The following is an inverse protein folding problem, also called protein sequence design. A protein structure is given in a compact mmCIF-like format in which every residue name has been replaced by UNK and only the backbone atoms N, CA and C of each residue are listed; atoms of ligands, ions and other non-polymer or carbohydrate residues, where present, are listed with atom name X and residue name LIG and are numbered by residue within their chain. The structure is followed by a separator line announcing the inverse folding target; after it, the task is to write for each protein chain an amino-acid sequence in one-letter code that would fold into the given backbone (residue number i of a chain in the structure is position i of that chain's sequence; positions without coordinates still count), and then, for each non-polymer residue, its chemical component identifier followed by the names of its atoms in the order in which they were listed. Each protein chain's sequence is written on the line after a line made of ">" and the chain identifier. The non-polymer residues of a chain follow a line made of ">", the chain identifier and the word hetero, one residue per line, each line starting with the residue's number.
data_IF_792659300057
#
_entry.id   IF_792659300057
#
_cell.length_a   1.000
_cell.length_b   1.000
_cell.length_c   1.000
_cell.angle_alpha   90.00
_cell.angle_beta   90.00
_cell.angle_gamma   90.00
#
_symmetry.space_group_name_H-M   'P 1'
#
loop_
_entity.id
_entity.type
_entity.pdbx_description
1 polymer ?
#
# COMPACT_ATOMS: atom_id res chain seq x y z
N UNK A 1 44.71 12.79 14.43
CA UNK A 1 45.17 11.17 14.88
C UNK A 1 45.40 10.25 15.61
N UNK A 2 47.12 10.17 16.10
CA UNK A 2 47.79 9.43 16.53
C UNK A 2 47.50 10.07 18.21
N UNK A 3 46.85 11.03 18.85
CA UNK A 3 46.74 11.90 20.36
C UNK A 3 44.96 11.25 20.18
N UNK A 4 44.41 11.19 19.20
CA UNK A 4 43.26 10.60 18.91
C UNK A 4 42.97 9.29 19.68
N UNK A 5 43.65 8.34 19.03
CA UNK A 5 44.14 6.92 19.20
C UNK A 5 44.36 6.26 20.69
N UNK A 6 45.43 7.76 20.71
CA UNK A 6 46.26 7.88 22.41
C UNK A 6 44.99 7.56 23.91
N UNK A 7 43.72 8.62 23.55
CA UNK A 7 43.14 9.13 23.91
C UNK A 7 42.07 7.80 24.33
N UNK A 8 42.10 7.45 23.47
CA UNK A 8 40.69 5.97 22.98
C UNK A 8 41.43 5.11 24.24
N UNK A 9 42.44 4.95 24.26
CA UNK A 9 43.36 3.34 24.72
C UNK A 9 43.34 3.96 26.40
N UNK A 10 43.58 5.42 26.56
CA UNK A 10 43.35 5.52 27.45
C UNK A 10 42.44 5.64 28.37
N UNK A 11 41.38 5.64 27.96
CA UNK A 11 39.80 5.69 28.24
C UNK A 11 39.12 4.19 28.24
N UNK A 12 39.42 3.68 27.95
CA UNK A 12 38.74 2.65 27.36
C UNK A 12 39.45 1.23 27.92
N UNK A 13 39.47 0.80 29.01
CA UNK A 13 39.59 -0.97 29.87
C UNK A 13 39.66 -1.95 28.52
N UNK A 14 40.56 -1.41 27.15
CA UNK A 14 40.71 -2.28 26.27
C UNK A 14 41.38 -3.26 26.10
N UNK A 15 41.82 -3.90 27.69
CA UNK A 15 42.42 -5.17 27.90
C UNK A 15 41.51 -6.36 27.29
N UNK A 16 42.10 -6.69 26.18
CA UNK A 16 41.38 -8.09 25.27
C UNK A 16 39.82 -7.84 23.91
N UNK A 17 39.80 -6.38 23.73
CA UNK A 17 38.66 -6.19 22.69
C UNK A 17 38.58 -6.10 21.10
N UNK A 18 38.23 -6.99 20.86
CA UNK A 18 37.76 -7.58 19.75
C UNK A 18 37.68 -6.04 18.10
N UNK A 19 38.71 -6.23 17.00
CA UNK A 19 38.74 -5.51 16.39
C UNK A 19 37.63 -4.29 15.79
N UNK A 20 36.84 -5.05 15.72
CA UNK A 20 35.64 -4.15 15.12
C UNK A 20 34.92 -3.24 16.45
N UNK A 21 34.83 -3.24 17.32
CA UNK A 21 34.48 -2.58 18.61
C UNK A 21 35.66 -1.62 18.47
N UNK A 22 36.93 -1.36 18.03
CA UNK A 22 37.93 -0.15 17.90
C UNK A 22 37.47 0.86 17.10
N UNK A 23 36.70 0.25 15.05
CA UNK A 23 36.13 0.54 14.43
C UNK A 23 34.69 1.85 14.82
N UNK A 24 33.69 0.41 15.78
CA UNK A 24 33.03 1.13 16.16
C UNK A 24 33.34 2.23 17.24
N UNK A 25 33.92 2.40 17.79
CA UNK A 25 34.79 3.20 19.02
C UNK A 25 35.10 5.13 17.79
N UNK A 26 35.96 4.34 17.25
CA UNK A 26 36.85 5.54 15.96
C UNK A 26 35.55 6.24 15.33
N UNK A 27 34.30 5.76 15.07
CA UNK A 27 33.46 6.02 14.26
C UNK A 27 32.59 6.99 15.25
N UNK A 28 32.46 6.20 16.47
CA UNK A 28 31.71 7.45 17.14
C UNK A 28 32.27 8.85 17.57
N UNK A 29 33.59 8.43 17.85
CA UNK A 29 34.05 9.83 18.52
C UNK A 29 34.38 10.60 17.13
N UNK A 30 34.33 10.13 15.90
CA UNK A 30 34.74 11.00 14.77
C UNK A 30 32.92 11.63 14.50
N UNK A 31 32.20 10.80 14.40
CA UNK A 31 31.07 11.36 14.10
C UNK A 31 30.47 12.90 15.24
N UNK A 32 30.83 12.55 16.80
CA UNK A 32 30.64 13.23 17.71
C UNK A 32 31.42 14.43 17.52
N UNK A 33 32.83 14.54 17.32
CA UNK A 33 33.10 15.58 17.07
C UNK A 33 32.95 16.33 16.00
N UNK A 34 32.20 16.30 14.63
CA UNK A 34 31.97 16.74 13.94
C UNK A 34 30.25 17.39 14.07
N UNK A 35 29.43 16.48 14.92
CA UNK A 35 28.42 16.71 15.55
C UNK A 35 28.60 18.30 16.31
N UNK A 36 29.59 17.92 17.09
CA UNK A 36 30.19 19.20 18.56
C UNK A 36 30.61 20.52 17.32
N UNK A 37 31.05 19.86 16.31
CA UNK A 37 31.59 21.05 15.74
C UNK A 37 30.66 21.87 15.21
N UNK A 38 29.84 21.41 14.25
CA UNK A 38 28.50 21.93 13.87
C UNK A 38 27.39 22.49 14.31
N UNK A 39 27.11 21.77 15.75
CA UNK A 39 26.48 22.72 16.83
C UNK A 39 27.39 23.55 17.27
N UNK A 40 28.48 23.62 17.59
CA UNK A 40 29.43 25.09 17.42
C UNK A 40 28.95 26.34 16.73
N UNK A 41 28.86 25.93 15.17
CA UNK A 41 29.20 26.83 13.96
C UNK A 41 27.67 26.71 13.29
N UNK A 42 26.60 26.87 13.84
CA UNK A 42 25.02 26.63 12.96
C UNK A 42 24.38 26.64 14.37
N UNK A 43 23.53 28.03 14.52
CA UNK A 43 22.75 28.18 15.35
C UNK A 43 21.39 27.61 15.10
N UNK A 44 21.14 27.37 14.12
CA UNK A 44 19.91 26.66 13.97
C UNK A 44 19.75 24.99 14.05
N UNK A 45 20.83 24.14 13.85
CA UNK A 45 21.13 23.30 14.36
C UNK A 45 21.73 22.92 15.85
N UNK A 46 21.81 24.13 16.52
CA UNK A 46 21.95 23.90 18.06
C UNK A 46 21.29 24.58 18.62
N UNK A 47 20.00 25.32 18.00
CA UNK A 47 18.75 25.54 18.43
C UNK A 47 17.49 24.21 18.86
N UNK A 48 17.51 23.22 17.81
CA UNK A 48 16.78 22.41 18.06
C UNK A 48 17.26 21.35 18.43
N UNK A 49 16.84 20.55 19.26
CA UNK A 49 17.21 19.22 20.11
C UNK A 49 16.24 18.50 19.54
N UNK A 50 16.76 16.89 19.29
CA UNK A 50 15.79 15.61 18.91
C UNK A 50 14.86 15.68 19.92
N UNK A 51 14.83 15.83 20.93
CA UNK A 51 13.75 15.68 22.34
C UNK A 51 12.77 16.76 21.91
N UNK A 52 12.94 17.83 21.77
CA UNK A 52 11.70 18.78 21.20
C UNK A 52 10.85 18.29 19.65
N UNK A 53 12.02 17.91 19.18
CA UNK A 53 11.31 17.66 17.90
C UNK A 53 10.06 16.30 18.15
N UNK A 54 10.90 15.08 18.96
CA UNK A 54 10.10 14.34 19.15
C UNK A 54 8.88 14.73 19.97
N UNK A 55 8.75 15.83 20.89
CA UNK A 55 7.84 16.36 21.67
C UNK A 55 6.98 16.60 20.98
N UNK A 56 6.99 17.44 20.04
CA UNK A 56 6.66 18.37 19.29
C UNK A 56 5.76 17.33 17.99
N UNK A 57 6.37 16.31 17.77
CA UNK A 57 5.77 15.49 16.56
C UNK A 57 4.96 14.46 17.74
N UNK A 58 5.14 14.18 18.62
CA UNK A 58 4.14 13.33 19.60
C UNK A 58 2.93 14.07 20.21
N UNK A 59 3.25 15.60 20.40
CA UNK A 59 1.77 16.22 20.24
C UNK A 59 0.90 16.50 19.06
N UNK A 60 1.81 16.92 18.25
CA UNK A 60 0.89 16.81 16.54
C UNK A 60 0.41 15.81 16.43
N UNK A 61 1.23 14.06 16.48
CA UNK A 61 0.03 12.80 16.64
C UNK A 61 -1.04 12.95 17.55
N UNK A 62 -0.95 13.86 19.06
CA UNK A 62 -1.94 13.49 19.53
C UNK A 62 -3.52 14.56 19.43
N UNK A 63 -2.85 15.84 18.93
CA UNK A 63 -3.42 16.52 18.78
C UNK A 63 -4.33 16.18 17.22
N UNK A 64 -3.88 15.65 16.89
CA UNK A 64 -4.38 15.23 15.23
C UNK A 64 -5.72 13.87 15.42
N UNK A 65 -5.35 13.16 15.81
CA UNK A 65 -5.80 11.85 16.71
C UNK A 65 -7.48 12.30 17.25
N UNK A 66 -6.50 13.42 18.08
CA UNK A 66 -7.54 14.39 18.83
C UNK A 66 -9.16 15.31 17.86
N UNK A 67 -8.74 15.77 17.17
CA UNK A 67 -9.06 16.22 16.06
C UNK A 67 -10.23 15.89 15.06
N UNK A 68 -9.34 14.05 14.70
CA UNK A 68 -9.86 13.60 14.08
C UNK A 68 -11.12 13.19 14.50
N UNK A 69 -11.19 12.81 15.71
CA UNK A 69 -12.09 12.05 16.92
C UNK A 69 -13.37 13.18 17.26
N UNK A 70 -13.15 14.30 16.73
CA UNK A 70 -13.87 15.46 17.48
C UNK A 70 -14.67 16.10 15.92
N UNK A 71 -13.98 15.79 14.73
CA UNK A 71 -14.48 15.90 13.59
C UNK A 71 -15.55 14.60 13.32
N UNK A 72 -15.80 13.81 13.41
CA UNK A 72 -16.02 11.94 13.45
C UNK A 72 -17.40 12.45 14.06
N UNK A 73 -17.40 13.34 15.20
CA UNK A 73 -18.67 13.58 16.02
C UNK A 73 -19.34 14.20 15.38
N UNK A 74 -18.97 15.70 14.60
CA UNK A 74 -19.04 16.51 14.18
C UNK A 74 -20.23 16.54 12.73
N UNK A 75 -19.50 15.74 11.73
CA UNK A 75 -19.99 14.56 10.89
C UNK A 75 -21.05 14.13 11.18
N UNK A 76 -20.52 12.63 11.62
CA UNK A 76 -22.07 12.48 12.79
C UNK A 76 -23.33 12.90 12.70
N UNK A 77 -23.07 14.00 13.01
CA UNK A 77 -24.10 14.94 13.93
C UNK A 77 -24.72 15.94 12.30
N UNK A 78 -23.94 16.25 11.22
CA UNK A 78 -24.26 16.96 9.79
C UNK A 78 -24.95 15.74 9.41
N UNK A 79 -24.63 14.68 8.77
CA UNK A 79 -25.02 13.50 8.17
C UNK A 79 -26.78 13.50 9.12
N UNK A 80 -26.78 13.40 10.20
CA UNK A 80 -28.02 12.77 10.64
C UNK A 80 -29.01 13.68 10.99
N UNK A 81 -28.57 15.24 10.80
CA UNK A 81 -29.70 16.62 10.24
C UNK A 81 -30.02 16.21 9.09
N UNK A 82 -28.68 16.36 7.98
CA UNK A 82 -29.32 15.88 6.65
C UNK A 82 -30.15 15.06 6.38
N UNK A 83 -30.04 13.61 6.85
CA UNK A 83 -30.62 12.38 6.68
C UNK A 83 -32.16 13.26 7.42
N UNK A 84 -32.39 13.73 8.50
CA UNK A 84 -34.21 13.82 9.12
C UNK A 84 -34.58 14.78 8.09
N UNK A 85 -33.73 15.88 7.29
CA UNK A 85 -34.20 17.07 6.64
C UNK A 85 -35.11 15.60 4.99
N UNK A 86 -34.76 15.00 4.98
CA UNK A 86 -34.40 14.13 3.94
C UNK A 86 -35.59 13.37 3.98
N UNK A 87 -35.52 12.81 5.43
CA UNK A 87 -36.34 11.70 5.60
C UNK A 87 -37.88 12.98 5.47
N UNK A 88 -37.94 13.75 6.31
CA UNK A 88 -38.99 15.21 6.45
C UNK A 88 -39.25 15.30 4.89
N UNK A 89 -38.82 15.69 3.94
CA UNK A 89 -39.00 15.48 2.51
C UNK A 89 -39.40 14.81 1.64
N UNK A 90 -39.33 13.39 2.27
CA UNK A 90 -39.59 12.47 1.51
C UNK A 90 -40.26 11.23 1.70
N UNK A 91 -41.68 11.17 2.80
CA UNK A 91 -42.07 10.69 3.41
C UNK A 91 -43.04 9.28 3.30
N UNK A 92 -42.88 8.93 2.04
CA UNK A 92 -42.90 7.89 1.45
C UNK A 92 -41.94 6.71 1.32
N UNK A 93 -40.59 7.02 0.87
CA UNK A 93 -39.62 6.59 1.32
C UNK A 93 -39.04 6.44 2.77
N UNK A 94 -39.10 7.45 3.25
CA UNK A 94 -39.43 7.20 4.91
C UNK A 94 -40.26 5.71 5.45
N UNK A 95 -41.55 5.90 4.98
CA UNK A 95 -42.46 5.04 5.51
C UNK A 95 -41.56 3.58 4.94
N UNK A 96 -41.13 3.38 4.03
CA UNK A 96 -40.65 2.23 3.22
C UNK A 96 -39.14 1.64 4.34
N UNK A 97 -38.17 2.65 4.31
CA UNK A 97 -37.45 2.27 5.38
C UNK A 97 -37.79 2.21 6.31
N UNK A 98 -38.51 2.49 7.24
CA UNK A 98 -38.80 2.26 8.49
C UNK A 98 -39.29 1.03 8.46
N UNK A 99 -40.40 0.53 7.74
CA UNK A 99 -40.62 -0.73 7.92
C UNK A 99 -39.97 -1.79 7.31
N UNK A 100 -39.21 -1.56 6.71
CA UNK A 100 -37.85 -2.31 6.11
C UNK A 100 -36.62 -2.52 7.12
N UNK A 101 -36.53 -1.71 8.05
CA UNK A 101 -35.40 -1.42 9.08
C UNK A 101 -36.12 -2.71 10.35
N UNK A 102 -37.71 -2.84 10.54
CA UNK A 102 -38.32 -3.18 11.40
C UNK A 102 -38.68 -5.12 11.02
N UNK A 103 -38.01 -5.15 9.89
CA UNK A 103 -38.15 -6.86 9.63
C UNK A 103 -37.37 -7.00 10.15
N UNK A 104 -37.37 -8.52 10.59
CA UNK A 104 -36.70 -9.56 11.82
C UNK A 104 -36.38 -10.52 10.44
N UNK A 105 -36.53 -10.81 9.00
CA UNK A 105 -36.41 -11.66 8.15
C UNK A 105 -36.54 -11.02 6.71
N UNK A 106 -36.46 -11.93 5.66
CA UNK A 106 -36.65 -11.69 4.21
C UNK A 106 -36.35 -10.01 3.84
N UNK A 107 -35.26 -9.52 4.47
CA UNK A 107 -35.37 -8.20 3.87
C UNK A 107 -35.04 -7.90 1.96
N UNK A 108 -35.78 -6.65 1.76
CA UNK A 108 -35.05 -6.21 0.55
C UNK A 108 -33.70 -6.42 0.22
N UNK A 109 -33.45 -6.44 -1.25
CA UNK A 109 -32.37 -6.78 -2.00
C UNK A 109 -31.46 -5.43 -2.11
N UNK A 110 -30.60 -4.95 -1.62
CA UNK A 110 -30.05 -3.29 -1.77
C UNK A 110 -30.24 -2.67 -2.75
N UNK A 111 -30.29 -3.38 -4.03
CA UNK A 111 -30.19 -3.05 -5.10
C UNK A 111 -31.82 -2.07 -5.39
N UNK A 112 -32.76 -2.91 -5.21
CA UNK A 112 -34.70 -2.35 -4.73
C UNK A 112 -34.41 -1.36 -4.05
N UNK A 113 -33.91 -1.95 -2.76
CA UNK A 113 -34.21 -0.71 -1.84
C UNK A 113 -33.31 1.22 -2.35
N UNK A 114 -32.11 0.77 -3.11
CA UNK A 114 -31.64 2.21 -3.51
C UNK A 114 -32.17 2.12 -4.84
N UNK A 115 -32.98 1.48 -5.90
CA UNK A 115 -34.39 2.19 -7.01
C UNK A 115 -35.39 2.61 -6.21
N UNK A 116 -35.95 2.17 -5.24
CA UNK A 116 -37.20 2.47 -4.67
C UNK A 116 -37.02 3.74 -3.45
N UNK A 117 -36.08 4.17 -3.11
CA UNK A 117 -35.29 4.73 -1.91
C UNK A 117 -34.32 5.55 -1.96
N UNK A 118 -34.39 6.27 -3.35
CA UNK A 118 -33.02 6.59 -3.62
C UNK A 118 -32.32 7.95 -2.74
N UNK A 119 -33.18 8.59 -1.86
CA UNK A 119 -32.17 9.98 -1.63
C UNK A 119 -32.30 9.96 -0.33
N UNK A 120 -33.58 8.87 0.00
CA UNK A 120 -33.28 8.68 2.15
C UNK A 120 -31.91 7.23 1.97
N UNK A 121 -31.46 6.78 0.96
CA UNK A 121 -30.48 5.75 0.96
C UNK A 121 -28.90 6.77 0.83
N UNK A 122 -29.09 7.22 -0.28
CA UNK A 122 -27.68 8.53 -0.17
C UNK A 122 -27.75 9.54 0.90
N UNK A 123 -28.60 9.78 1.38
CA UNK A 123 -29.17 10.62 2.65
C UNK A 123 -28.33 10.02 3.93
N UNK A 124 -28.67 8.53 4.31
CA UNK A 124 -27.98 8.12 5.39
C UNK A 124 -26.77 7.26 5.47
N UNK A 125 -25.98 7.30 4.09
CA UNK A 125 -24.72 6.73 3.86
C UNK A 125 -24.21 7.80 2.84
N UNK A 126 -23.53 9.21 3.19
CA UNK A 126 -22.99 10.12 2.57
C UNK A 126 -21.84 9.63 1.63
N UNK A 127 -20.84 8.42 1.97
CA UNK A 127 -20.12 8.10 1.30
C UNK A 127 -19.99 6.54 0.66
N UNK A 128 -19.84 6.69 -0.76
CA UNK A 128 -19.76 5.22 -1.14
C UNK A 128 -18.48 4.75 -1.34
N UNK A 129 -18.02 3.48 -0.90
CA UNK A 129 -16.40 2.92 -1.88
C UNK A 129 -17.01 1.94 -2.86
N UNK A 130 -17.15 1.45 -3.76
CA UNK A 130 -17.92 0.30 -4.88
C UNK A 130 -16.49 0.29 -5.77
N UNK A 131 -16.85 -0.71 -6.07
CA UNK A 131 -16.18 -0.78 -7.82
C UNK A 131 -16.99 -0.43 -8.47
N UNK A 132 -16.19 0.18 -10.17
CA UNK A 132 -17.10 0.88 -10.68
C UNK A 132 -17.98 0.15 -11.56
N UNK A 133 -17.94 -1.31 -11.59
CA UNK A 133 -18.78 -2.41 -11.92
C UNK A 133 -20.01 -2.16 -10.97
N UNK A 134 -19.94 -1.67 -9.82
CA UNK A 134 -20.86 -1.88 -9.05
C UNK A 134 -21.80 -0.35 -8.90
N UNK A 135 -20.93 0.59 -9.05
CA UNK A 135 -21.37 1.96 -9.35
C UNK A 135 -22.52 1.88 -10.89
N UNK A 136 -22.26 0.65 -11.69
CA UNK A 136 -22.75 0.68 -12.94
C UNK A 136 -24.38 0.12 -12.66
N UNK A 137 -24.26 -1.11 -12.12
CA UNK A 137 -25.21 -1.88 -11.42
C UNK A 137 -26.00 -1.49 -10.41
N UNK A 138 -25.68 -0.63 -9.48
CA UNK A 138 -26.35 -0.84 -7.88
C UNK A 138 -26.84 1.14 -8.27
N UNK A 139 -26.17 1.94 -8.51
CA UNK A 139 -26.99 3.57 -8.30
C UNK A 139 -27.75 4.18 -9.85
N UNK A 140 -28.61 4.41 -9.18
CA UNK A 140 -28.91 5.15 -10.45
C UNK A 140 -28.23 6.34 -11.45
N UNK A 141 -29.43 6.45 -13.14
CA UNK A 141 -28.12 7.24 -14.09
C UNK A 141 -28.35 8.61 -13.78
N UNK A 142 -28.08 9.20 -13.14
CA UNK A 142 -28.69 10.48 -12.27
C UNK A 142 -27.21 11.24 -11.36
N UNK A 143 -26.87 12.25 -11.93
CA UNK A 143 -26.35 12.74 -10.60
C UNK A 143 -26.82 12.74 -9.48
N UNK A 144 -25.47 11.91 -8.80
CA UNK A 144 -25.92 11.72 -6.90
C UNK A 144 -25.00 11.86 -5.95
N UNK A 145 -23.84 12.27 -6.83
CA UNK A 145 -22.69 12.56 -5.59
C UNK A 145 -21.99 14.14 -5.98
N UNK A 146 -21.79 14.85 -4.99
CA UNK A 146 -21.06 16.07 -5.30
C UNK A 146 -19.96 15.84 -5.87
N UNK A 147 -19.02 15.15 -5.42
CA UNK A 147 -17.78 14.39 -5.32
C UNK A 147 -17.77 12.97 -5.98
N UNK A 148 -16.92 12.38 -7.20
CA UNK A 148 -16.45 11.14 -7.41
C UNK A 148 -14.98 10.90 -7.12
N UNK A 149 -14.03 10.02 -6.01
CA UNK A 149 -12.81 9.80 -6.11
C UNK A 149 -12.56 9.02 -6.67
N UNK A 150 -11.83 8.63 -7.44
CA UNK A 150 -10.55 6.85 -8.20
C UNK A 150 -9.18 7.18 -7.18
N UNK A 151 -9.31 6.49 -6.34
CA UNK A 151 -8.10 5.63 -5.74
C UNK A 151 -7.28 4.56 -7.21
N UNK A 152 -6.12 4.85 -6.88
CA UNK A 152 -5.55 3.92 -7.34
C UNK A 152 -6.09 3.93 -9.11
N UNK A 153 -6.41 4.90 -9.51
CA UNK A 153 -6.54 5.50 -11.50
C UNK A 153 -5.76 4.89 -12.05
N UNK A 154 -4.59 4.38 -11.91
CA UNK A 154 -3.66 3.46 -12.69
C UNK A 154 -4.12 2.61 -13.14
N UNK A 155 -4.94 1.80 -12.23
CA UNK A 155 -5.67 -0.02 -12.47
C UNK A 155 -7.11 0.50 -12.81
N UNK A 156 -7.62 1.66 -13.21
CA UNK A 156 -9.24 1.65 -13.81
C UNK A 156 -8.89 2.23 -15.40
N UNK A 157 -9.59 1.48 -15.79
CA UNK A 157 -9.94 1.67 -17.88
C UNK A 157 -11.09 2.92 -17.97
N UNK A 158 -11.06 3.95 -18.48
CA UNK A 158 -11.74 5.02 -18.43
C UNK A 158 -13.27 4.75 -19.09
N UNK A 159 -13.16 3.36 -20.08
CA UNK A 159 -14.71 3.06 -20.11
C UNK A 159 -15.27 2.38 -18.79
N UNK A 160 -14.91 1.90 -17.66
CA UNK A 160 -15.26 1.56 -16.38
C UNK A 160 -15.46 2.92 -15.70
N UNK A 161 -14.48 3.55 -15.89
CA UNK A 161 -15.07 5.10 -15.05
C UNK A 161 -15.98 5.94 -15.53
N UNK A 162 -16.16 5.93 -16.56
CA UNK A 162 -17.47 7.14 -16.76
C UNK A 162 -18.70 6.33 -16.11
N UNK A 163 -19.62 4.93 -16.18
CA UNK A 163 -20.21 5.56 -15.02
C UNK A 163 -20.33 6.36 -13.84
N UNK A 164 -19.56 6.01 -13.50
CA UNK A 164 -19.25 7.11 -12.07
C UNK A 164 -18.76 8.30 -11.85
N UNK A 165 -18.28 8.56 -13.01
CA UNK A 165 -17.56 10.30 -13.30
C UNK A 165 -19.45 10.72 -13.65
N UNK A 166 -20.23 10.49 -14.76
CA UNK A 166 -21.16 10.98 -14.74
C UNK A 166 -22.74 11.05 -13.63
N UNK A 167 -21.55 10.00 -12.70
CA UNK A 167 -22.95 10.60 -11.22
C UNK A 167 -22.27 11.75 -10.61
N UNK A 168 -21.11 12.41 -10.65
CA UNK A 168 -20.21 13.01 -9.60
C UNK A 168 -20.66 14.84 -10.50
N UNK A 169 -20.36 15.70 -10.00
CA UNK A 169 -20.66 17.22 -10.10
C UNK A 169 -18.91 17.25 -10.16
N UNK A 170 -18.15 17.15 -9.35
CA UNK A 170 -16.53 16.98 -9.22
C UNK A 170 -15.85 15.34 -9.28
N UNK A 171 -14.41 15.69 -9.85
CA UNK A 171 -13.77 14.19 -10.03
C UNK A 171 -12.41 14.52 -9.18
N UNK A 172 -11.94 13.56 -8.69
CA UNK A 172 -11.12 13.65 -7.86
C UNK A 172 -9.94 11.84 -8.89
N UNK A 173 -9.03 12.68 -9.67
CA UNK A 173 -8.16 11.32 -9.34
C UNK A 173 -6.85 11.27 -9.21
N UNK A 174 -6.37 9.86 -8.69
CA UNK A 174 -5.31 10.06 -7.57
C UNK A 174 -4.90 8.78 -8.19
N UNK A 175 -3.46 8.34 -8.26
CA UNK A 175 -2.87 7.03 -8.48
C UNK A 175 -1.52 7.17 -9.01
N UNK A 176 -0.74 6.32 -9.27
CA UNK A 176 0.83 6.62 -9.81
C UNK A 176 0.53 5.61 -11.14
N UNK A 177 0.90 6.73 -12.39
CA UNK A 177 1.36 6.07 -13.49
C UNK A 177 2.78 5.10 -13.78
N UNK A 178 3.77 5.36 -12.54
CA UNK A 178 4.49 4.30 -12.90
C UNK A 178 4.20 2.43 -12.45
N UNK A 179 3.26 2.46 -11.39
CA UNK A 179 2.72 1.10 -10.94
C UNK A 179 2.09 0.70 -12.04
N UNK A 180 1.53 -0.11 -11.56
CA UNK A 180 0.57 -1.62 -12.29
C UNK A 180 -0.51 -0.97 -13.13
N UNK A 181 -0.32 -1.25 -14.64
CA UNK A 181 -1.62 -0.74 -15.39
C UNK A 181 -2.72 -1.54 -14.55
N UNK A 182 -3.94 -1.50 -15.42
CA UNK A 182 -4.95 -2.54 -14.88
C UNK A 182 -4.77 -3.97 -15.80
N UNK A 183 -5.36 -4.81 -15.24
CA UNK A 183 -4.71 -6.22 -15.48
C UNK A 183 -5.85 -6.49 -15.95
N UNK A 184 -5.65 -7.35 -17.21
CA UNK A 184 -6.97 -7.99 -18.13
C UNK A 184 -7.47 -9.01 -18.22
N UNK A 185 -7.70 -9.51 -17.08
CA UNK A 185 -8.01 -10.55 -16.39
C UNK A 185 -9.86 -10.57 -17.25
N UNK A 186 -9.96 -10.02 -17.20
CA UNK A 186 -11.90 -10.17 -18.63
C UNK A 186 -12.05 -9.87 -19.74
N UNK A 187 -10.78 -9.67 -20.37
CA UNK A 187 -10.76 -9.41 -21.63
C UNK A 187 -10.67 -11.22 -22.70
N UNK A 188 -10.33 -12.21 -21.58
CA UNK A 188 -10.17 -13.75 -22.49
C UNK A 188 -11.25 -14.18 -22.42
N UNK A 189 -12.85 -13.86 -21.32
CA UNK A 189 -13.56 -14.47 -21.57
C UNK A 189 -14.43 -14.47 -22.91
N UNK A 190 -13.87 -13.24 -23.40
CA UNK A 190 -14.93 -13.47 -24.93
C UNK A 190 -14.66 -14.10 -25.98
N UNK A 191 -13.36 -13.93 -26.16
CA UNK A 191 -12.37 -14.87 -27.43
C UNK A 191 -12.19 -16.32 -27.13
N UNK A 192 -12.09 -17.15 -25.95
CA UNK A 192 -11.66 -18.60 -26.21
C UNK A 192 -12.86 -19.38 -25.99
N UNK A 193 -13.90 -19.77 -27.12
CA UNK A 193 -14.34 -21.06 -26.81
C UNK A 193 -13.17 -22.11 -27.72
N UNK A 194 -12.66 -22.86 -27.03
CA UNK A 194 -11.79 -24.23 -27.14
C UNK A 194 -10.07 -23.92 -26.56
N UNK A 195 -10.00 -24.95 -25.93
CA UNK A 195 -8.78 -25.38 -25.30
C UNK A 195 -8.47 -24.79 -23.79
N UNK A 196 -8.24 -25.90 -23.14
CA UNK A 196 -8.11 -25.70 -21.61
C UNK A 196 -7.26 -24.49 -21.08
N UNK A 197 -7.76 -23.86 -19.91
CA UNK A 197 -7.06 -22.91 -19.46
C UNK A 197 -6.03 -23.40 -18.67
N UNK A 198 -5.13 -22.71 -18.68
CA UNK A 198 -3.32 -22.42 -18.01
C UNK A 198 -3.38 -20.78 -18.29
N UNK A 199 -3.95 -20.86 -16.44
CA UNK A 199 -3.70 -19.23 -16.06
C UNK A 199 -2.14 -18.87 -16.22
N UNK A 200 -2.19 -18.77 -17.27
CA UNK A 200 -0.16 -17.95 -17.54
C UNK A 200 -0.18 -16.78 -17.71
N UNK A 201 -0.32 -16.28 -16.81
CA UNK A 201 0.81 -14.96 -17.83
C UNK A 201 1.96 -15.49 -16.89
N UNK A 202 2.91 -15.95 -18.32
CA UNK A 202 3.98 -16.08 -18.79
C UNK A 202 5.08 -15.08 -18.00
N UNK A 203 5.83 -15.26 -17.83
CA UNK A 203 7.00 -13.80 -17.78
C UNK A 203 6.79 -13.16 -19.02
N UNK A 204 6.77 -13.93 -19.95
CA UNK A 204 7.10 -13.28 -22.09
C UNK A 204 5.92 -12.70 -21.78
N UNK A 205 4.92 -12.40 -21.42
CA UNK A 205 3.49 -11.50 -21.88
C UNK A 205 3.71 -10.36 -21.45
N UNK A 206 5.18 -9.95 -19.97
CA UNK A 206 5.28 -8.42 -19.63
C UNK A 206 6.13 -8.07 -20.40
N UNK A 207 7.22 -9.03 -21.32
CA UNK A 207 8.19 -8.60 -21.71
C UNK A 207 7.83 -8.08 -23.13
N UNK A 208 6.85 -8.51 -23.93
CA UNK A 208 6.17 -8.69 -24.91
C UNK A 208 5.77 -7.61 -25.41
N UNK A 209 5.37 -6.34 -24.36
CA UNK A 209 4.69 -5.38 -24.77
C UNK A 209 5.61 -4.48 -24.84
N UNK A 210 6.92 -4.41 -25.04
CA UNK A 210 7.67 -3.28 -25.15
C UNK A 210 8.52 -3.36 -26.31
N UNK A 211 8.02 -4.41 -27.27
CA UNK A 211 8.48 -4.30 -28.56
C UNK A 211 7.55 -4.44 -29.88
N UNK A 212 6.59 -4.27 -29.33
CA UNK A 212 5.43 -4.42 -30.80
C UNK A 212 5.41 -2.35 -31.44
N UNK A 213 5.57 -2.47 -32.37
CA UNK A 213 5.40 -0.87 -33.16
C UNK A 213 4.13 -0.61 -32.69
N UNK A 214 4.08 0.82 -31.90
CA UNK A 214 2.93 1.91 -31.55
C UNK A 214 2.31 2.27 -32.86
N UNK A 215 1.11 1.79 -33.39
CA UNK A 215 0.16 2.26 -34.69
C UNK A 215 -0.08 3.94 -34.42
N UNK A 216 0.42 4.66 -34.45
CA UNK A 216 -0.53 6.24 -34.30
C UNK A 216 -1.82 6.04 -34.83
N UNK A 217 -3.09 6.06 -34.01
CA UNK A 217 -4.45 5.45 -34.40
C UNK A 217 -5.27 5.65 -32.99
N UNK A 218 -5.59 6.98 -32.84
CA UNK A 218 -7.13 7.46 -32.20
C UNK A 218 -6.78 7.78 -30.66
N UNK A 219 -7.11 9.18 -30.19
CA UNK A 219 -6.89 9.54 -28.98
C UNK A 219 -7.56 9.03 -27.81
N UNK A 220 -8.20 7.66 -27.83
CA UNK A 220 -9.43 7.01 -26.87
C UNK A 220 -8.93 6.30 -26.84
N UNK A 221 -8.53 5.60 -27.71
CA UNK A 221 -7.99 3.68 -27.70
C UNK A 221 -6.54 3.15 -27.05
N UNK A 222 -5.98 4.53 -26.80
CA UNK A 222 -4.65 4.27 -26.21
C UNK A 222 -5.00 4.74 -24.72
N UNK A 223 -5.35 5.13 -24.49
CA UNK A 223 -5.40 5.66 -23.08
C UNK A 223 -5.91 4.04 -22.27
N UNK A 224 -4.61 3.50 -21.52
CA UNK A 224 -4.22 2.84 -20.84
C UNK A 224 -5.08 2.23 -19.43
N UNK A 225 -5.36 4.40 -18.93
CA UNK A 225 -5.93 4.04 -17.24
C UNK A 225 -6.93 5.21 -17.35
N UNK A 226 -7.67 5.58 -16.19
CA UNK A 226 -8.43 7.23 -16.22
C UNK A 226 -7.41 8.06 -15.97
N UNK A 227 -6.34 7.34 -14.90
CA UNK A 227 -5.25 8.42 -14.48
C UNK A 227 -4.41 9.10 -16.27
N UNK A 228 -4.12 8.27 -16.77
CA UNK A 228 -3.38 8.64 -18.03
C UNK A 228 -4.53 9.11 -18.76
N UNK A 229 -5.57 9.33 -18.57
CA UNK A 229 -6.61 9.95 -19.65
C UNK A 229 -6.70 11.55 -19.32
N UNK A 230 -6.65 11.50 -18.09
CA UNK A 230 -6.99 13.42 -17.32
C UNK A 230 -5.68 13.63 -17.44
N UNK A 231 -4.52 12.81 -16.49
CA UNK A 231 -3.19 13.65 -16.84
C UNK A 231 -2.86 14.89 -18.53
N UNK A 232 -3.21 13.93 -19.46
CA UNK A 232 -3.54 14.31 -21.11
C UNK A 232 -4.15 15.64 -21.42
N UNK A 233 -5.61 15.33 -20.35
CA UNK A 233 -6.70 16.41 -21.08
C UNK A 233 -6.28 17.53 -19.95
N UNK A 234 -5.75 17.06 -18.68
CA UNK A 234 -5.81 18.34 -17.75
C UNK A 234 -4.13 18.56 -17.63
N UNK A 235 -3.53 18.45 -18.97
CA UNK A 235 -1.94 18.47 -18.84
C UNK A 235 -1.76 19.78 -18.06
N UNK A 236 -0.81 19.92 -16.79
CA UNK A 236 -0.12 20.52 -16.06
C UNK A 236 -0.95 21.23 -14.66
N UNK A 237 -1.93 20.54 -14.68
CA UNK A 237 -3.12 20.88 -13.62
C UNK A 237 -2.49 19.42 -12.23
N UNK A 238 -1.97 18.39 -13.01
CA UNK A 238 -1.20 17.26 -12.00
C UNK A 238 -0.63 18.03 -10.98
N UNK A 239 -0.39 17.08 -9.61
CA UNK A 239 0.48 17.44 -8.78
C UNK A 239 1.28 16.38 -8.46
N UNK A 240 1.86 16.39 -8.25
CA UNK A 240 2.61 15.11 -7.43
C UNK A 240 3.12 15.01 -5.92
N UNK A 241 2.59 14.22 -5.08
CA UNK A 241 3.53 13.70 -3.98
C UNK A 241 4.78 13.35 -3.77
N UNK A 242 5.33 14.25 -3.49
CA UNK A 242 6.95 14.02 -3.28
C UNK A 242 7.49 13.48 -2.24
N UNK A 243 7.01 13.32 -1.23
CA UNK A 243 7.44 12.72 -0.18
C UNK A 243 7.04 11.24 0.56
N UNK A 244 8.11 10.12 0.90
CA UNK A 244 7.85 9.24 0.96
C UNK A 244 7.89 8.64 2.47
N UNK A 245 6.69 8.72 2.80
CA UNK A 245 6.56 8.37 4.08
C UNK A 245 6.54 6.93 4.89
N UNK A 246 6.31 5.85 3.65
CA UNK A 246 6.34 4.44 4.16
C UNK A 246 7.17 3.94 4.59
N UNK A 247 8.81 3.80 3.45
CA UNK A 247 10.29 3.30 4.11
C UNK A 247 10.90 3.96 5.78
N UNK A 248 10.77 3.03 6.51
CA UNK A 248 11.51 3.88 7.98
C UNK A 248 12.84 3.97 7.08
N UNK A 249 13.78 3.46 6.50
CA UNK A 249 14.81 3.62 5.73
C UNK A 249 14.47 3.45 4.43
N UNK A 250 15.51 4.81 4.07
CA UNK A 250 15.35 5.70 2.45
C UNK A 250 16.27 4.49 1.51
N UNK A 251 16.91 3.61 2.17
CA UNK A 251 17.55 2.24 1.19
C UNK A 251 16.70 1.50 0.67
N UNK A 252 15.21 0.87 1.39
CA UNK A 252 14.11 0.29 0.99
C UNK A 252 13.61 1.40 -0.30
N UNK A 253 13.33 2.31 -0.50
CA UNK A 253 13.12 3.22 -1.71
C UNK A 253 14.69 3.14 -2.82
N UNK A 254 15.24 3.50 -2.37
CA UNK A 254 16.85 4.56 -3.16
C UNK A 254 16.42 3.42 -4.64
N UNK A 255 16.36 2.59 -4.83
CA UNK A 255 16.54 1.67 -5.90
C UNK A 255 15.39 2.32 -7.29
N UNK A 256 14.29 2.30 -6.80
CA UNK A 256 12.90 2.35 -7.47
C UNK A 256 12.91 4.32 -7.26
N UNK A 257 12.87 5.02 -6.51
CA UNK A 257 13.35 6.76 -6.26
C UNK A 257 14.48 6.58 -8.17
N UNK A 258 15.34 6.15 -8.06
CA UNK A 258 16.49 6.29 -9.06
C UNK A 258 15.88 5.88 -10.18
N UNK A 259 15.47 4.76 -10.20
CA UNK A 259 15.41 4.01 -11.24
C UNK A 259 13.59 4.46 -11.86
N UNK A 260 12.56 4.55 -11.55
CA UNK A 260 11.41 4.80 -11.91
C UNK A 260 10.88 5.92 -11.45
N UNK A 261 11.63 7.19 -10.69
CA UNK A 261 11.13 8.19 -10.03
C UNK A 261 11.86 9.49 -10.51
N UNK A 262 13.18 9.12 -11.26
CA UNK A 262 14.20 10.00 -11.13
C UNK A 262 14.82 10.53 -9.88
N UNK A 263 14.98 9.87 -9.12
CA UNK A 263 15.43 10.98 -7.90
C UNK A 263 14.48 12.08 -7.65
N UNK A 264 13.36 12.02 -7.85
CA UNK A 264 12.29 12.97 -7.66
C UNK A 264 11.55 12.97 -5.99
N UNK A 265 11.64 11.64 -5.42
CA UNK A 265 10.70 12.17 -4.03
C UNK A 265 11.62 12.18 -2.74
N UNK A 266 11.91 12.66 -2.11
CA UNK A 266 12.18 13.25 -0.82
C UNK A 266 11.93 12.14 0.53
N UNK A 267 12.67 11.53 0.67
CA UNK A 267 13.33 10.68 1.67
C UNK A 267 13.65 11.44 3.14
N UNK A 268 13.61 10.52 4.08
CA UNK A 268 14.72 10.79 5.28
C UNK A 268 15.01 9.74 5.66
N UNK A 269 16.58 10.37 5.53
CA UNK A 269 17.87 9.61 6.27
C UNK A 269 17.15 8.55 7.70
N UNK A 270 17.29 7.14 7.49
CA UNK A 270 17.31 6.22 9.05
C UNK A 270 18.76 6.87 9.72
N UNK A 271 18.64 6.39 11.13
CA UNK A 271 19.79 6.39 11.72
C UNK A 271 20.92 5.10 11.12
N UNK A 272 21.85 4.60 11.59
CA UNK A 272 22.44 3.56 10.42
C UNK A 272 22.50 2.47 11.37
N UNK A 273 21.73 2.26 10.69
CA UNK A 273 20.77 0.16 10.85
C UNK A 273 21.11 -0.58 10.41
N UNK A 274 21.40 -1.72 11.17
CA UNK A 274 21.99 -2.55 9.88
C UNK A 274 21.30 -3.22 8.95
N UNK A 275 21.41 -3.82 7.67
CA UNK A 275 21.31 -3.31 6.45
C UNK A 275 19.39 -3.82 5.67
N UNK A 276 18.87 -3.02 5.64
CA UNK A 276 17.55 -2.89 5.93
C UNK A 276 17.38 -3.83 4.74
N UNK A 277 18.07 -4.00 3.73
CA UNK A 277 17.82 -5.21 2.80
C UNK A 277 19.44 -6.67 2.56
N UNK A 278 18.46 -7.30 2.44
CA UNK A 278 19.29 -8.72 2.13
C UNK A 278 19.12 -9.43 0.86
N UNK A 279 19.51 -9.73 0.13
CA UNK A 279 20.03 -10.44 -1.17
C UNK A 279 20.24 -12.20 -0.49
N UNK A 280 19.44 -12.84 -0.43
CA UNK A 280 20.14 -14.38 -0.13
C UNK A 280 20.05 -15.68 -1.51
N UNK A 281 21.10 -15.22 -2.18
CA UNK A 281 21.75 -16.42 -3.15
C UNK A 281 21.44 -17.40 -3.24
N UNK A 282 20.12 -18.16 -3.73
CA UNK A 282 19.68 -19.85 -3.79
C UNK A 282 20.04 -20.37 -4.81
N UNK A 283 21.04 -21.65 -4.32
CA UNK A 283 21.47 -22.62 -5.41
C UNK A 283 20.50 -23.21 -6.38
N UNK A 284 20.44 -22.99 -7.63
CA UNK A 284 19.78 -23.65 -8.92
C UNK A 284 18.84 -25.10 -8.36
N UNK A 285 17.80 -25.22 -8.58
CA UNK A 285 17.09 -26.70 -8.57
C UNK A 285 15.88 -26.68 -9.42
N UNK A 286 15.49 -27.60 -9.67
CA UNK A 286 13.79 -28.36 -10.07
C UNK A 286 12.85 -27.38 -9.41
N UNK A 287 11.89 -27.10 -10.39
CA UNK A 287 11.29 -26.67 -10.04
C UNK A 287 9.66 -27.21 -10.34
N UNK A 288 8.55 -26.43 -10.77
CA UNK A 288 7.30 -27.46 -11.25
C UNK A 288 7.50 -28.06 -12.49
N UNK A 289 7.26 -29.74 -12.24
CA UNK A 289 7.51 -30.47 -13.29
C UNK A 289 8.69 -30.43 -14.05
N UNK A 290 9.80 -30.40 -13.24
CA UNK A 290 11.11 -30.08 -13.75
C UNK A 290 11.60 -28.96 -14.35
N UNK A 291 10.75 -27.91 -14.41
CA UNK A 291 10.87 -27.03 -15.17
C UNK A 291 12.07 -26.23 -14.28
N UNK A 292 11.69 -24.59 -14.06
CA UNK A 292 12.79 -23.57 -13.65
C UNK A 292 11.80 -22.98 -12.82
N UNK A 293 10.23 -22.86 -12.75
CA UNK A 293 9.46 -22.23 -12.37
C UNK A 293 9.31 -22.80 -10.85
N UNK A 294 9.29 -21.81 -9.85
CA UNK A 294 9.08 -21.79 -8.31
C UNK A 294 10.26 -23.07 -7.92
N UNK A 295 11.68 -23.16 -8.04
CA UNK A 295 12.50 -23.88 -7.55
C UNK A 295 12.20 -24.22 -6.37
N UNK A 296 12.32 -25.69 -5.95
CA UNK A 296 12.38 -26.38 -4.66
C UNK A 296 13.17 -26.03 -3.36
N UNK A 297 14.64 -25.06 -3.85
CA UNK A 297 15.39 -24.91 -2.68
C UNK A 297 15.37 -23.28 -2.84
N UNK A 298 14.32 -22.68 -3.05
CA UNK A 298 13.55 -21.40 -2.75
C UNK A 298 12.43 -21.45 -1.91
N UNK A 299 11.90 -22.44 -1.99
CA UNK A 299 10.67 -22.43 -1.19
C UNK A 299 11.13 -23.23 -0.14
N UNK A 300 12.25 -24.14 0.18
CA UNK A 300 12.72 -24.74 1.59
C UNK A 300 13.62 -23.02 2.19
N UNK A 301 14.34 -22.49 1.48
CA UNK A 301 14.88 -21.00 1.72
C UNK A 301 13.52 -20.30 2.43
N UNK A 302 12.89 -19.83 1.84
CA UNK A 302 11.70 -19.08 2.23
C UNK A 302 11.03 -19.55 3.57
N UNK A 303 10.65 -20.98 3.54
CA UNK A 303 10.28 -21.57 5.09
C UNK A 303 11.60 -21.49 6.07
N UNK A 304 12.18 -21.40 5.71
CA UNK A 304 14.06 -20.85 6.65
C UNK A 304 13.87 -19.43 6.89
N UNK A 305 13.64 -18.74 6.20
CA UNK A 305 13.66 -17.22 6.18
C UNK A 305 12.65 -17.13 7.28
N UNK A 306 11.20 -17.65 7.21
CA UNK A 306 9.80 -17.14 7.83
C UNK A 306 10.25 -17.88 9.33
N UNK A 307 10.92 -18.99 9.44
CA UNK A 307 11.33 -19.49 10.87
C UNK A 307 12.35 -18.70 11.22
N UNK A 308 13.30 -18.43 10.95
CA UNK A 308 14.15 -17.09 11.53
C UNK A 308 14.01 -15.74 11.61
N UNK A 309 12.66 -15.13 11.53
CA UNK A 309 11.99 -13.85 11.31
C UNK A 309 11.38 -14.38 12.79
N UNK A 310 10.46 -15.81 12.60
CA UNK A 310 9.57 -15.12 13.81
C UNK A 310 10.56 -15.93 14.67
N UNK A 311 11.58 -15.88 14.96
CA UNK A 311 12.66 -16.59 16.26
C UNK A 311 13.22 -15.43 16.92
N UNK A 312 13.44 -14.19 15.93
CA UNK A 312 14.14 -12.65 15.88
C UNK A 312 13.25 -11.90 15.67
N UNK A 313 12.61 -12.14 15.42
CA UNK A 313 11.63 -10.57 15.55
C UNK A 313 10.19 -10.86 15.46
N UNK A 314 9.96 -11.71 16.50
CA UNK A 314 8.46 -12.27 17.08
C UNK A 314 7.00 -11.25 17.17
N UNK A 315 7.40 -9.66 16.93
CA UNK A 315 6.51 -9.00 18.03
C UNK A 315 6.17 -8.13 16.73
N UNK A 316 7.30 -8.42 14.73
CA UNK A 316 7.22 -8.27 14.08
C UNK A 316 6.07 -8.75 13.20
N UNK A 317 5.26 -8.01 12.17
CA UNK A 317 4.39 -8.83 11.53
C UNK A 317 5.02 -8.96 10.00
N UNK A 318 4.87 -9.88 9.29
CA UNK A 318 5.68 -10.55 7.95
C UNK A 318 4.16 -10.82 6.87
N UNK A 319 5.16 -10.25 5.70
CA UNK A 319 4.60 -10.99 4.29
C UNK A 319 5.34 -11.62 3.34
N UNK A 320 5.10 -12.24 2.18
CA UNK A 320 5.62 -13.29 1.76
C UNK A 320 5.15 -12.62 0.17
N UNK A 321 5.49 -12.55 -0.34
CA UNK A 321 5.70 -12.41 -1.73
C UNK A 321 6.08 -12.76 -3.27
N UNK A 322 5.88 -13.67 -4.04
CA UNK A 322 5.92 -14.70 -4.79
C UNK A 322 5.32 -14.15 -6.36
N UNK A 323 6.36 -14.47 -6.99
CA UNK A 323 6.02 -14.27 -8.62
C UNK A 323 5.26 -15.36 -9.13
N UNK A 324 4.11 -15.16 -8.87
CA UNK A 324 2.93 -15.93 -9.44
C UNK A 324 2.27 -16.87 -8.76
N UNK A 325 1.28 -17.24 -9.13
CA UNK A 325 -0.24 -18.10 -8.43
C UNK A 325 0.23 -19.61 -8.23
N UNK A 326 1.29 -19.79 -9.07
CA UNK A 326 1.50 -21.39 -8.75
C UNK A 326 2.85 -21.37 -7.61
N UNK A 327 3.66 -20.50 -7.94
CA UNK A 327 4.49 -19.85 -6.95
C UNK A 327 4.40 -20.42 -5.21
N UNK A 328 3.38 -19.09 -5.14
CA UNK A 328 2.36 -18.93 -4.27
C UNK A 328 2.42 -19.53 -3.27
N UNK A 329 1.00 -20.62 -4.32
CA UNK A 329 0.95 -21.40 -3.97
C UNK A 329 1.99 -23.12 -3.26
N UNK A 330 2.55 -23.00 -3.75
CA UNK A 330 3.78 -23.78 -3.61
C UNK A 330 3.87 -23.36 -2.06
N UNK A 331 4.16 -22.02 -1.86
CA UNK A 331 4.95 -21.32 -0.81
C UNK A 331 3.79 -21.90 0.29
N UNK A 332 2.38 -21.70 0.37
CA UNK A 332 1.80 -22.09 0.77
C UNK A 332 1.64 -23.29 1.48
N UNK A 333 1.54 -24.17 0.90
CA UNK A 333 1.79 -25.48 1.15
C UNK A 333 2.89 -25.96 2.13
N UNK A 334 4.09 -25.32 1.54
CA UNK A 334 5.13 -25.66 2.14
C UNK A 334 5.04 -24.96 3.72
N UNK A 335 4.53 -23.62 3.92
CA UNK A 335 4.56 -23.57 5.13
C UNK A 335 3.49 -23.65 5.91
N UNK A 336 2.15 -24.45 5.43
CA UNK A 336 1.03 -24.82 5.95
C UNK A 336 2.22 -26.72 6.74
N UNK A 337 2.53 -27.04 6.14
CA UNK A 337 3.92 -28.18 6.46
C UNK A 337 4.26 -27.91 7.54
N UNK A 338 5.27 -26.90 7.40
CA UNK A 338 5.70 -26.26 8.71
C UNK A 338 4.89 -25.68 9.84
N UNK A 339 3.87 -25.33 9.89
CA UNK A 339 2.95 -25.22 11.18
C UNK A 339 2.79 -26.25 11.54
N UNK A 340 2.28 -27.45 11.04
CA UNK A 340 1.94 -28.59 11.92
C UNK A 340 2.84 -29.22 12.10
N UNK A 341 4.33 -28.90 11.66
CA UNK A 341 5.36 -28.98 12.68
C UNK A 341 5.56 -28.44 14.05
N UNK A 342 5.36 -27.15 13.53
CA UNK A 342 5.65 -26.51 14.82
C UNK A 342 4.37 -25.37 14.89
N UNK A 343 3.35 -25.85 15.62
CA UNK A 343 1.95 -24.91 16.01
C UNK A 343 2.72 -23.67 16.81
N UNK A 344 3.79 -23.65 17.09
CA UNK A 344 3.91 -22.67 17.87
C UNK A 344 4.75 -21.01 16.93
N UNK A 345 5.21 -21.52 15.64
CA UNK A 345 5.24 -20.50 14.56
C UNK A 345 4.54 -20.03 14.04
N UNK A 346 3.04 -20.82 13.50
CA UNK A 346 2.02 -19.89 13.27
C UNK A 346 1.40 -19.21 14.39
N UNK A 347 1.30 -19.16 15.83
CA UNK A 347 0.75 -18.28 16.80
C UNK A 347 1.90 -16.84 16.61
N UNK A 348 2.80 -17.24 16.14
CA UNK A 348 3.61 -16.56 16.74
C UNK A 348 3.88 -15.12 15.71
N UNK A 349 3.65 -15.99 14.19
CA UNK A 349 3.18 -15.02 13.00
C UNK A 349 1.90 -14.13 12.89
N UNK A 350 1.15 -14.97 13.91
CA UNK A 350 -0.42 -14.63 13.40
C UNK A 350 -0.77 -13.28 15.63
N UNK A 351 0.38 -13.24 16.31
CA UNK A 351 -0.25 -12.39 17.29
C UNK A 351 -0.89 -11.17 17.38
N UNK A 352 -0.87 -10.61 15.95
CA UNK A 352 -1.36 -9.31 15.47
C UNK A 352 -2.56 -9.46 15.16
N UNK A 353 -3.78 -9.39 14.83
CA UNK A 353 -5.24 -9.55 14.39
C UNK A 353 -5.12 -8.49 13.20
N UNK A 354 -4.44 -7.20 13.93
CA UNK A 354 -4.62 -6.20 12.65
C UNK A 354 -3.40 -6.54 11.39
N UNK A 355 -2.54 -7.25 11.12
CA UNK A 355 -1.82 -7.46 10.42
C UNK A 355 -1.59 -8.89 10.48
N UNK A 356 -2.41 -9.50 9.93
CA UNK A 356 -1.99 -10.88 10.08
C UNK A 356 -1.23 -11.32 9.03
N UNK A 357 -0.13 -12.29 9.19
CA UNK A 357 0.94 -13.35 7.98
C UNK A 357 0.12 -13.51 6.86
N UNK A 358 0.68 -13.06 5.77
CA UNK A 358 -0.19 -13.67 4.30
C UNK A 358 1.21 -14.26 3.38
N UNK A 359 0.78 -15.14 2.13
CA UNK A 359 1.33 -14.91 1.25
C UNK A 359 0.98 -14.79 0.28
N UNK A 360 1.41 -13.88 -1.03
CA UNK A 360 0.67 -13.09 -2.46
C UNK A 360 1.40 -13.66 -3.49
N UNK A 361 0.75 -13.08 -4.51
CA UNK A 361 1.81 -13.44 -5.99
C UNK A 361 0.99 -11.93 -6.70
#
# INVERSE_FOLDING_TARGET
>A
MHKLLQSLEERSDVSESDPTRVGLVFDRVTSASILDDALLFDPDLASVGGTELDAAASSYQRDDLSHLAANAVRIRRLAAQRLKLVLDANPDQHLKLKTEVTRKTRFTPVRRLLSDLPEVMLSAKPVWAMSPLQVSRLLPLKESFDLVIFDEASQVKPADAIPAILRGRQLIVAGDSRQLPPTEFFTKTLDDQDDGIDEDATLDSVAAVETAPRRMGSMTRDAESILFAMDRLLAGQSRRLLWHYRSRDERLIAVSNSRIYDRSLTTFPAADTPDAIAHIEVPPSPGIDGGTNSPEKEVSEVVNAVRAHALAHPDESLGVIAFGVKHQHRLEIALEAAFQEDPTLYATLNQNEAEPFFVKA
#
